data_IF_722330340367
#
_entry.id   IF_722330340367
#
_cell.length_a   1.000
_cell.length_b   1.000
_cell.length_c   1.000
_cell.angle_alpha   90.00
_cell.angle_beta   90.00
_cell.angle_gamma   90.00
#
_symmetry.space_group_name_H-M   'P 1'
#
loop_
_entity.id
_entity.type
_entity.pdbx_description
1 polymer ?
#
# COMPACT_ATOMS: atom_id res chain seq x y z
N UNK A 1 2.56 35.42 -13.73
CA UNK A 1 3.54 34.04 -13.63
C UNK A 1 2.84 33.65 -11.97
N UNK A 2 2.36 32.74 -11.98
CA UNK A 2 2.27 32.42 -11.00
C UNK A 2 3.31 31.57 -9.60
N UNK A 3 3.38 32.32 -8.58
CA UNK A 3 4.37 32.03 -7.56
C UNK A 3 4.15 30.52 -7.06
N UNK A 4 4.26 29.04 -7.73
CA UNK A 4 4.59 27.89 -7.09
C UNK A 4 4.72 28.16 -5.58
N UNK A 5 4.43 28.24 -4.77
CA UNK A 5 4.49 28.06 -3.69
C UNK A 5 4.42 26.50 -3.27
N UNK A 6 5.64 25.86 -3.78
CA UNK A 6 6.32 24.58 -3.15
C UNK A 6 6.17 24.41 -1.97
N UNK A 7 4.64 23.89 -1.34
CA UNK A 7 4.25 23.60 0.16
C UNK A 7 5.13 22.10 0.07
N UNK A 8 6.21 22.77 1.11
CA UNK A 8 6.95 21.07 1.63
C UNK A 8 6.18 20.17 2.04
N UNK A 9 6.38 19.21 2.13
CA UNK A 9 5.78 18.21 2.74
C UNK A 9 5.53 18.34 4.04
N UNK A 10 3.92 18.32 4.56
CA UNK A 10 3.63 18.20 5.96
C UNK A 10 4.37 17.46 6.96
N UNK A 11 5.10 17.83 7.68
CA UNK A 11 5.71 17.22 8.86
C UNK A 11 4.85 16.01 9.42
N UNK A 12 5.18 14.61 9.74
CA UNK A 12 4.70 13.77 9.52
C UNK A 12 3.92 12.69 8.57
N UNK A 13 4.04 12.85 7.62
CA UNK A 13 3.97 12.24 6.35
C UNK A 13 4.10 10.13 6.32
N UNK A 14 3.79 9.37 6.40
CA UNK A 14 4.16 8.25 6.85
C UNK A 14 3.51 6.93 6.11
N UNK A 15 4.33 5.83 5.05
CA UNK A 15 3.68 4.68 4.86
C UNK A 15 3.96 3.79 5.97
N UNK A 16 3.37 3.22 6.70
CA UNK A 16 3.72 2.48 7.31
C UNK A 16 4.53 0.82 6.91
N UNK A 17 5.07 0.14 8.33
CA UNK A 17 5.72 -1.09 7.66
C UNK A 17 4.67 -1.89 7.51
N UNK A 18 4.93 -2.93 6.76
CA UNK A 18 3.89 -4.22 6.74
C UNK A 18 4.45 -5.41 6.71
N UNK A 19 3.82 -6.15 7.64
CA UNK A 19 3.06 -6.33 8.23
C UNK A 19 3.18 -5.19 9.83
N UNK A 20 1.52 -5.00 9.74
CA UNK A 20 1.71 -4.15 10.84
C UNK A 20 2.29 -4.52 12.77
N UNK A 21 2.59 -4.00 13.10
CA UNK A 21 3.61 -3.84 14.18
C UNK A 21 2.41 -3.36 15.53
N UNK A 22 1.89 -4.19 16.11
CA UNK A 22 0.92 -3.79 17.28
C UNK A 22 1.93 -3.31 18.72
N UNK A 23 0.90 -2.58 19.27
CA UNK A 23 1.67 -2.16 20.79
C UNK A 23 2.50 -3.44 21.56
N UNK A 24 1.70 -4.06 21.65
CA UNK A 24 2.14 -5.42 22.41
C UNK A 24 3.40 -6.18 21.94
N UNK A 25 4.00 -6.15 20.74
CA UNK A 25 5.44 -6.33 20.09
C UNK A 25 4.80 -7.09 18.81
N UNK A 26 3.64 -7.64 19.03
CA UNK A 26 3.47 -8.72 17.85
C UNK A 26 3.65 -8.12 16.42
N UNK A 27 3.59 -8.68 15.50
CA UNK A 27 2.67 -7.87 14.30
C UNK A 27 1.84 -9.28 13.54
N UNK A 28 0.85 -8.93 12.71
CA UNK A 28 0.01 -9.63 11.48
C UNK A 28 0.75 -10.75 11.53
N UNK A 29 0.30 -11.27 11.60
CA UNK A 29 0.84 -12.46 10.10
C UNK A 29 0.57 -12.22 9.05
N UNK A 30 1.76 -12.74 8.40
CA UNK A 30 2.04 -12.50 6.77
C UNK A 30 0.92 -12.60 5.45
N UNK A 31 0.39 -13.55 5.80
CA UNK A 31 -0.34 -13.87 5.02
C UNK A 31 -1.78 -12.82 4.62
N UNK A 32 -1.92 -12.54 6.14
CA UNK A 32 -2.55 -10.47 5.97
C UNK A 32 -2.58 -9.56 5.71
N UNK A 33 -0.65 -9.69 5.49
CA UNK A 33 -0.33 -8.48 4.95
C UNK A 33 -0.72 -7.43 3.80
N UNK A 34 -1.23 -8.52 2.88
CA UNK A 34 -2.23 -7.06 1.58
C UNK A 34 -3.25 -7.33 2.12
N UNK A 35 -4.07 -7.37 2.81
CA UNK A 35 -5.71 -6.96 3.80
C UNK A 35 -5.25 -5.61 4.37
N UNK A 36 -3.75 -5.58 4.99
CA UNK A 36 -3.41 -4.14 5.45
C UNK A 36 -2.86 -2.95 4.38
N UNK A 37 -2.58 -4.07 3.41
CA UNK A 37 -2.23 -2.90 2.32
C UNK A 37 -4.01 -2.53 1.41
N UNK A 38 -4.47 -3.09 1.44
CA UNK A 38 -5.54 -2.51 0.83
C UNK A 38 -6.60 -1.61 1.67
N UNK A 39 -6.40 -1.70 2.88
CA UNK A 39 -7.10 -1.08 4.18
C UNK A 39 -6.14 0.41 3.92
N UNK A 40 -5.18 0.09 4.22
CA UNK A 40 -3.92 1.30 3.78
C UNK A 40 -4.40 2.05 2.64
N UNK A 41 -4.88 1.37 1.35
CA UNK A 41 -5.10 2.17 -0.09
C UNK A 41 -6.77 2.78 0.15
N UNK A 42 -7.66 2.52 0.87
CA UNK A 42 -8.81 2.56 0.97
C UNK A 42 -9.37 3.57 2.05
N UNK A 43 -8.49 3.17 3.88
CA UNK A 43 -9.40 3.82 4.84
C UNK A 43 -7.94 4.65 4.99
N UNK A 44 -6.15 4.30 5.05
CA UNK A 44 -5.45 4.39 5.28
C UNK A 44 -5.33 3.77 6.91
N UNK A 45 -4.52 4.17 7.98
CA UNK A 45 -4.35 3.78 9.32
C UNK A 45 -3.71 4.96 10.06
N UNK A 46 -4.60 5.39 11.06
CA UNK A 46 -4.60 6.38 11.92
C UNK A 46 -3.50 5.88 13.24
N UNK A 47 -3.77 4.73 13.49
CA UNK A 47 -2.87 4.48 14.98
C UNK A 47 -1.93 4.09 14.39
N UNK A 48 -1.22 3.75 13.61
CA UNK A 48 0.27 3.99 12.49
C UNK A 48 0.62 5.90 11.44
N UNK A 49 -0.37 6.45 12.00
CA UNK A 49 -0.01 7.74 11.41
C UNK A 49 -0.55 7.54 10.17
N UNK A 50 -1.00 7.04 9.25
CA UNK A 50 -1.41 7.15 8.11
C UNK A 50 -2.79 7.71 7.94
N UNK A 51 -2.87 8.83 7.91
CA UNK A 51 -4.18 9.63 8.61
C UNK A 51 -5.54 9.36 7.25
N UNK A 52 -4.51 9.62 5.87
CA UNK A 52 -5.15 9.60 4.39
C UNK A 52 -5.07 8.48 3.94
N UNK A 53 -6.37 8.08 3.30
CA UNK A 53 -6.13 7.03 2.40
C UNK A 53 -4.76 7.00 0.93
N UNK A 54 -4.12 6.13 1.24
CA UNK A 54 -3.15 6.02 -0.23
C UNK A 54 -3.83 6.73 -1.37
N UNK A 55 -5.02 6.27 -1.89
CA UNK A 55 -5.50 6.37 -3.20
C UNK A 55 -5.73 7.84 -3.34
N UNK A 56 -5.83 8.59 -2.31
CA UNK A 56 -6.60 10.11 -2.01
C UNK A 56 -4.65 10.78 -1.69
N UNK A 57 -3.72 10.28 -1.70
CA UNK A 57 -2.49 11.25 -1.61
C UNK A 57 -2.10 12.38 -2.85
N UNK A 58 -1.56 13.21 -2.68
CA UNK A 58 -1.02 14.36 -3.47
C UNK A 58 0.11 13.35 -4.28
N UNK A 59 0.66 13.92 -5.63
CA UNK A 59 1.46 12.87 -5.78
C UNK A 59 2.62 14.07 -5.65
N UNK A 60 2.93 14.69 -5.45
CA UNK A 60 3.64 15.80 -4.49
C UNK A 60 4.61 14.64 -3.23
N UNK A 61 3.13 14.14 -2.35
CA UNK A 61 3.72 13.39 -0.84
C UNK A 61 4.43 12.35 -1.06
N UNK A 62 4.74 11.84 -2.56
CA UNK A 62 5.12 10.18 -2.68
C UNK A 62 6.66 10.64 -3.69
N UNK A 63 6.58 11.48 -4.92
CA UNK A 63 7.42 12.36 -5.41
C UNK A 63 8.34 13.64 -5.00
N UNK A 64 9.43 13.25 -5.82
CA UNK A 64 10.77 14.64 -5.25
C UNK A 64 11.43 14.03 -4.02
N UNK A 65 10.93 14.79 -3.40
CA UNK A 65 11.80 15.31 -1.90
C UNK A 65 11.22 13.63 -1.18
N UNK A 66 10.42 13.35 -1.35
CA UNK A 66 9.72 12.10 -0.50
C UNK A 66 9.61 11.18 -1.26
N UNK A 67 10.73 11.03 -2.16
CA UNK A 67 10.89 9.54 -3.42
C UNK A 67 10.93 8.79 -2.45
N UNK A 68 11.60 8.59 -0.55
CA UNK A 68 11.49 7.18 0.20
C UNK A 68 10.13 6.48 0.06
N UNK A 69 9.08 7.28 -0.15
CA UNK A 69 7.56 7.04 0.12
C UNK A 69 6.75 6.40 -1.26
N UNK A 70 7.60 6.31 -2.52
CA UNK A 70 7.45 5.94 -3.96
C UNK A 70 7.07 4.93 -4.03
N UNK A 71 8.66 3.88 -3.48
CA UNK A 71 8.30 2.62 -3.71
C UNK A 71 7.05 2.38 -2.71
N UNK A 72 6.81 2.40 -1.66
CA UNK A 72 6.54 1.87 -0.88
C UNK A 72 4.57 2.02 -1.31
N UNK A 73 4.31 3.22 -1.78
CA UNK A 73 3.21 3.70 -2.71
C UNK A 73 3.33 2.85 -3.37
N UNK A 74 3.91 2.87 -4.66
CA UNK A 74 3.61 1.91 -5.77
C UNK A 74 3.45 0.79 -5.33
N UNK A 75 4.42 -0.10 -4.48
CA UNK A 75 3.92 -1.56 -4.00
C UNK A 75 2.39 -1.49 -3.74
N UNK A 76 2.15 -0.49 -2.57
CA UNK A 76 0.48 -0.61 -2.03
C UNK A 76 -0.29 -0.75 -3.37
N UNK A 77 0.19 0.56 -3.91
CA UNK A 77 -1.21 0.55 -5.28
C UNK A 77 -1.23 -0.47 -6.12
N UNK A 78 -0.22 -1.45 -6.10
CA UNK A 78 -0.18 -2.73 -7.29
C UNK A 78 -1.18 -3.63 -6.46
N UNK A 79 -0.80 -4.16 -5.70
CA UNK A 79 -1.35 -4.93 -4.54
C UNK A 79 -3.16 -4.47 -4.46
N UNK A 80 -3.44 -3.54 -4.34
CA UNK A 80 -4.84 -2.93 -4.21
C UNK A 80 -5.30 -2.44 -5.11
N UNK A 81 -5.46 -2.09 -5.94
CA UNK A 81 -6.08 -1.69 -7.89
C UNK A 81 -5.97 -3.44 -8.30
N UNK A 82 -5.20 -4.61 -8.09
CA UNK A 82 -5.21 -5.73 -8.62
C UNK A 82 -6.16 -6.21 -7.80
N UNK A 83 -6.59 -6.82 -6.54
CA UNK A 83 -7.08 -7.10 -5.74
C UNK A 83 -8.89 -6.12 -5.97
N UNK A 84 -8.82 -5.04 -6.03
CA UNK A 84 -10.10 -4.04 -6.48
C UNK A 84 -10.41 -3.92 -7.81
N UNK A 85 -9.94 -4.31 -8.76
CA UNK A 85 -9.63 -3.55 -9.63
C UNK A 85 -10.24 -5.10 -11.12
N UNK A 86 -9.18 -5.95 -10.65
CA UNK A 86 -9.36 -7.16 -11.55
C UNK A 86 -10.00 -8.59 -10.87
N UNK A 87 -10.23 -8.05 -9.54
CA UNK A 87 -11.22 -9.14 -9.02
C UNK A 87 -12.09 -8.68 -8.00
N UNK A 88 -12.48 -7.28 -8.33
CA UNK A 88 -13.48 -7.02 -8.21
C UNK A 88 -13.81 -7.12 -6.17
N UNK A 89 -12.57 -6.64 -5.46
CA UNK A 89 -12.90 -7.00 -4.11
C UNK A 89 -13.15 -8.46 -3.83
N UNK A 90 -13.53 -9.52 -4.52
CA UNK A 90 -13.25 -10.77 -4.23
C UNK A 90 -12.30 -11.46 -3.46
N UNK A 91 -12.27 -11.27 -2.06
CA UNK A 91 -10.99 -12.10 -1.84
C UNK A 91 -10.67 -13.98 -2.18
N UNK A 92 -11.99 -14.86 -2.47
CA UNK A 92 -12.03 -16.22 -2.94
C UNK A 92 -11.23 -16.09 -4.22
N UNK A 93 -11.63 -15.06 -5.03
CA UNK A 93 -10.82 -15.28 -6.37
C UNK A 93 -9.52 -14.81 -7.07
N UNK A 94 -9.08 -13.66 -6.16
CA UNK A 94 -7.84 -13.13 -5.65
C UNK A 94 -6.94 -14.45 -5.04
N UNK A 95 -7.45 -15.07 -3.94
CA UNK A 95 -6.89 -15.70 -3.32
C UNK A 95 -6.62 -17.25 -4.24
N UNK A 96 -7.07 -17.30 -5.03
CA UNK A 96 -7.35 -18.21 -5.72
C UNK A 96 -6.12 -18.75 -7.05
N UNK A 97 -6.00 -17.20 -6.99
CA UNK A 97 -4.98 -16.68 -8.76
C UNK A 97 -3.98 -16.39 -7.90
N UNK A 98 -3.99 -15.96 -6.70
CA UNK A 98 -2.64 -15.57 -6.22
C UNK A 98 -2.06 -16.44 -4.59
N UNK A 99 -1.94 -17.67 -5.24
CA UNK A 99 -1.85 -17.96 -3.61
C UNK A 99 -0.74 -18.11 -2.77
N UNK A 100 0.42 -16.86 -3.48
CA UNK A 100 1.50 -16.22 -3.01
C UNK A 100 1.02 -15.36 -1.93
N UNK A 101 -0.08 -15.12 -1.72
CA UNK A 101 -0.41 -13.99 -0.82
C UNK A 101 -0.49 -15.07 0.85
N UNK A 102 -0.27 -16.07 0.74
CA UNK A 102 0.12 -17.14 2.20
C UNK A 102 1.58 -16.64 2.10
N UNK A 103 2.44 -16.66 1.53
CA UNK A 103 3.79 -16.33 2.01
C UNK A 103 4.47 -14.44 2.34
N UNK A 104 3.09 -14.07 2.23
CA UNK A 104 2.97 -12.93 1.84
C UNK A 104 3.45 -11.53 0.97
N UNK A 105 2.97 -10.26 1.51
CA UNK A 105 2.69 -9.59 0.48
C UNK A 105 3.62 -9.13 -0.54
N UNK A 106 5.08 -9.49 -0.10
CA UNK A 106 6.48 -9.30 -1.26
C UNK A 106 6.42 -10.74 -2.19
N UNK A 107 6.27 -11.83 -2.08
CA UNK A 107 5.82 -12.83 -2.92
C UNK A 107 4.34 -12.67 -3.79
N UNK A 108 3.59 -11.98 -3.22
CA UNK A 108 2.16 -11.35 -3.67
C UNK A 108 2.55 -10.34 -4.84
N UNK A 109 2.82 -9.10 -4.25
CA UNK A 109 3.72 -8.04 -5.68
C UNK A 109 4.84 -9.10 -6.50
N UNK A 110 5.45 -9.79 -6.29
CA UNK A 110 6.08 -10.40 -7.33
C UNK A 110 5.02 -11.23 -8.58
N UNK A 111 4.07 -12.46 -7.67
CA UNK A 111 3.17 -12.70 -8.68
C UNK A 111 2.73 -11.70 -9.27
N UNK A 112 2.10 -10.80 -8.75
CA UNK A 112 1.10 -9.87 -9.31
C UNK A 112 1.88 -9.10 -10.70
N UNK A 113 3.08 -9.10 -10.73
CA UNK A 113 3.79 -8.18 -11.50
C UNK A 113 4.16 -8.78 -12.55
N UNK A 114 4.41 -10.71 -12.16
CA UNK A 114 4.62 -11.66 -13.40
C UNK A 114 3.25 -11.18 -14.42
N UNK A 115 2.02 -11.76 -13.35
CA UNK A 115 0.99 -11.86 -14.23
C UNK A 115 0.53 -10.41 -15.15
N UNK A 116 1.29 -9.64 -14.87
CA UNK A 116 1.00 -8.17 -15.33
C UNK A 116 2.15 -8.21 -16.91
N UNK A 117 3.01 -9.01 -16.86
CA UNK A 117 3.78 -8.97 -18.24
C UNK A 117 3.82 -10.09 -18.69
N UNK A 118 2.69 -10.85 -18.83
CA UNK A 118 2.52 -12.15 -19.45
C UNK A 118 1.38 -12.04 -20.34
#
# INVERSE_FOLDING_TARGET
>A
MASSSQKLPTPGLVIPRVPVAHPNGTSSPKNKSWKEIVEHWLVGNRDQGLTMPLKDWPREWYQGANRRFASKYHQRATIALEFINQYESNEVHFLAAYPEAELGHTQLLKAVNKAHAA
#
